data_IF_832145625212
#
_entry.id   IF_832145625212
#
_cell.length_a   1.000
_cell.length_b   1.000
_cell.length_c   1.000
_cell.angle_alpha   90.00
_cell.angle_beta   90.00
_cell.angle_gamma   90.00
#
_symmetry.space_group_name_H-M   'P 1'
#
loop_
_entity.id
_entity.type
_entity.pdbx_description
1 polymer ?
#
# COMPACT_ATOMS: atom_id res chain seq x y z
N UNK A 1 -0.53 1.69 28.29
CA UNK A 1 -1.11 2.65 26.98
C UNK A 1 -0.05 2.91 27.07
N UNK A 2 1.19 2.71 25.82
CA UNK A 2 2.76 2.54 25.57
C UNK A 2 2.24 4.01 24.92
N UNK A 3 3.52 5.05 25.12
CA UNK A 3 3.28 6.61 24.92
C UNK A 3 4.09 6.70 23.48
N UNK A 4 4.40 5.60 22.89
CA UNK A 4 5.25 5.75 21.53
C UNK A 4 4.85 5.20 20.57
N UNK A 5 3.62 4.45 20.51
CA UNK A 5 3.22 4.13 19.04
C UNK A 5 2.52 5.31 17.65
N UNK A 6 3.19 5.90 16.78
CA UNK A 6 2.48 6.92 16.00
C UNK A 6 2.00 5.94 15.24
N UNK A 7 0.43 6.44 14.65
CA UNK A 7 -0.14 5.62 13.20
C UNK A 7 -1.16 6.71 12.66
N UNK A 8 -0.67 6.35 11.38
CA UNK A 8 -1.65 6.98 10.30
C UNK A 8 -2.22 5.65 9.90
N UNK A 9 -3.71 6.14 9.36
CA UNK A 9 -4.74 4.98 8.03
C UNK A 9 -5.21 6.20 6.90
N UNK A 10 -5.01 5.59 6.08
CA UNK A 10 -5.14 5.81 4.76
C UNK A 10 -5.80 4.73 4.09
N UNK A 11 -6.54 5.64 2.74
CA UNK A 11 -7.45 4.58 2.12
C UNK A 11 -6.66 4.49 0.82
N UNK A 12 -7.39 4.02 -0.25
CA UNK A 12 -7.04 3.92 -1.78
C UNK A 12 -8.14 2.95 -2.16
N UNK A 13 -8.58 3.51 -3.44
CA UNK A 13 -10.01 2.61 -4.06
C UNK A 13 -9.58 1.77 -4.84
N UNK A 14 -10.15 0.85 -4.87
CA UNK A 14 -10.05 -0.45 -6.09
C UNK A 14 -9.99 0.16 -7.52
N UNK A 15 -9.64 -0.51 -8.04
CA UNK A 15 -9.75 0.19 -9.88
C UNK A 15 -10.06 -1.22 -10.72
N UNK A 16 -10.75 -0.98 -11.62
CA UNK A 16 -11.21 -1.98 -12.54
C UNK A 16 -11.03 -1.64 -14.07
N UNK A 17 -10.17 -2.42 -14.68
CA UNK A 17 -9.61 -2.22 -16.08
C UNK A 17 -10.50 -2.52 -16.90
N UNK A 18 -11.48 -2.04 -17.89
CA UNK A 18 -11.50 -2.18 -18.75
C UNK A 18 -11.48 -2.69 -20.23
N UNK A 19 -10.27 -2.11 -20.93
CA UNK A 19 -9.55 -1.71 -21.90
C UNK A 19 -8.62 -1.44 -21.59
N UNK A 20 -6.43 -1.64 -22.19
CA UNK A 20 -5.85 -1.39 -21.69
C UNK A 20 -4.97 -1.82 -22.76
N UNK A 21 -3.58 -1.53 -23.11
CA UNK A 21 -2.33 -2.34 -23.91
C UNK A 21 -1.59 -1.81 -23.05
N UNK A 22 -0.69 -2.68 -23.23
CA UNK A 22 0.15 -3.00 -22.23
C UNK A 22 1.44 -2.48 -22.86
N UNK A 23 2.69 -0.94 -22.14
CA UNK A 23 3.48 -0.86 -22.52
C UNK A 23 4.60 -1.47 -21.62
N UNK A 24 5.82 -2.12 -22.46
CA UNK A 24 6.62 -2.85 -21.42
C UNK A 24 8.05 -2.29 -21.54
N UNK A 25 8.49 -1.79 -20.44
CA UNK A 25 9.94 -1.47 -20.13
C UNK A 25 10.65 -2.20 -19.40
N UNK A 26 12.05 -2.16 -19.53
CA UNK A 26 12.84 -2.35 -18.45
C UNK A 26 12.93 -1.40 -17.12
N UNK A 27 12.85 0.01 -17.50
CA UNK A 27 12.56 0.42 -16.45
C UNK A 27 11.31 0.79 -15.60
N UNK A 28 10.83 0.53 -14.14
CA UNK A 28 9.76 0.05 -13.63
C UNK A 28 9.10 1.45 -13.62
N UNK A 29 9.80 2.71 -13.80
CA UNK A 29 9.00 3.67 -13.92
C UNK A 29 8.43 4.31 -15.36
N UNK A 30 9.18 3.20 -16.20
CA UNK A 30 8.17 3.94 -17.41
C UNK A 30 7.48 2.73 -17.88
N UNK A 31 7.35 1.71 -17.27
CA UNK A 31 6.32 0.24 -17.47
C UNK A 31 5.88 0.14 -17.21
N UNK A 32 3.86 0.35 -17.60
CA UNK A 32 2.92 0.10 -17.44
C UNK A 32 1.62 -0.67 -18.34
N UNK A 33 0.45 0.66 -18.55
CA UNK A 33 -0.20 0.50 -19.19
C UNK A 33 -1.43 1.68 -19.45
N UNK A 34 -1.44 1.84 -21.03
CA UNK A 34 -2.56 2.88 -21.60
C UNK A 34 -3.98 2.47 -21.28
N UNK A 35 -5.36 3.00 -20.59
CA UNK A 35 -6.57 2.32 -20.88
C UNK A 35 -7.61 2.82 -19.92
N UNK A 36 -8.54 2.87 -19.99
CA UNK A 36 -9.64 3.01 -19.01
C UNK A 36 -9.98 2.18 -18.12
N UNK A 37 -10.83 2.71 -17.24
CA UNK A 37 -11.95 1.61 -16.31
C UNK A 37 -12.34 2.88 -15.15
N UNK A 38 -12.93 1.76 -13.94
CA UNK A 38 -13.98 2.31 -13.24
C UNK A 38 -13.08 2.24 -11.92
N UNK A 39 -13.38 3.63 -11.06
CA UNK A 39 -12.58 3.30 -10.07
C UNK A 39 -13.73 3.11 -8.68
N UNK A 40 -13.64 2.50 -8.14
CA UNK A 40 -15.04 1.99 -6.71
C UNK A 40 -14.95 3.01 -5.88
N UNK A 41 -16.20 2.85 -5.07
CA UNK A 41 -16.20 3.81 -3.51
C UNK A 41 -15.36 2.74 -2.50
N UNK A 42 -14.83 1.34 -2.99
CA UNK A 42 -14.39 0.68 -1.94
C UNK A 42 -12.94 0.40 -2.33
N UNK A 43 -12.17 -0.28 -1.12
CA UNK A 43 -10.85 -0.13 -1.49
C UNK A 43 -10.30 -1.00 -0.81
N UNK A 44 -8.85 -0.68 -0.39
CA UNK A 44 -8.18 -1.15 0.78
C UNK A 44 -7.74 0.15 1.71
N UNK A 45 -7.78 0.00 3.05
CA UNK A 45 -7.82 0.52 3.62
C UNK A 45 -6.38 0.52 4.78
N UNK A 46 -5.36 1.04 5.05
CA UNK A 46 -3.96 0.41 5.55
C UNK A 46 -3.27 1.48 6.35
N UNK A 47 -3.57 0.95 7.53
CA UNK A 47 -2.92 1.43 8.94
C UNK A 47 -1.17 1.06 9.17
N UNK A 48 -0.62 2.25 9.23
CA UNK A 48 0.72 2.21 9.09
C UNK A 48 1.10 2.70 10.51
N UNK A 49 1.77 1.17 11.40
CA UNK A 49 2.63 2.27 12.69
C UNK A 49 4.13 2.42 12.81
N UNK A 50 4.76 2.94 13.61
CA UNK A 50 5.86 3.22 13.83
C UNK A 50 5.82 3.34 15.47
N UNK A 51 6.76 2.49 16.32
CA UNK A 51 7.00 2.53 17.77
C UNK A 51 8.44 1.62 17.71
N UNK A 52 8.80 1.76 19.09
CA UNK A 52 10.02 1.26 19.87
C UNK A 52 9.46 -0.65 20.38
N UNK A 53 8.26 -0.81 20.22
CA UNK A 53 8.12 -2.49 20.40
C UNK A 53 7.67 -2.92 18.73
N UNK A 54 8.21 -2.29 17.64
CA UNK A 54 8.27 -3.18 16.30
C UNK A 54 9.58 -3.20 16.11
N UNK A 55 10.83 -3.90 15.99
CA UNK A 55 11.62 -4.39 15.85
C UNK A 55 11.52 -5.24 14.47
N UNK A 56 11.28 -5.14 13.82
CA UNK A 56 10.79 -5.38 12.12
C UNK A 56 9.78 -5.47 11.22
N UNK A 57 9.89 -5.20 9.83
CA UNK A 57 8.78 -4.46 9.36
C UNK A 57 7.99 -5.45 9.35
N UNK A 58 6.33 -5.11 9.44
CA UNK A 58 5.81 -6.54 9.57
C UNK A 58 3.97 -6.02 8.81
N UNK A 59 3.91 -7.19 8.32
CA UNK A 59 2.94 -6.92 7.04
C UNK A 59 1.48 -7.60 7.08
N UNK A 60 0.67 -7.12 7.04
CA UNK A 60 -1.03 -8.08 7.41
C UNK A 60 -1.58 -7.40 6.37
N UNK A 61 -2.29 -8.45 6.16
CA UNK A 61 -3.75 -8.25 5.18
C UNK A 61 -5.19 -9.15 5.17
N UNK A 62 -6.09 -8.64 5.67
CA UNK A 62 -7.16 -8.90 6.61
C UNK A 62 -6.63 -9.66 7.82
N UNK A 63 -5.93 -9.24 8.95
CA UNK A 63 -5.42 -10.06 9.63
C UNK A 63 -4.58 -11.31 9.81
N UNK A 64 -3.61 -11.43 8.08
CA UNK A 64 -2.95 -12.36 8.15
C UNK A 64 -1.56 -12.49 7.49
N UNK A 65 -0.97 -12.15 8.24
CA UNK A 65 0.73 -11.99 7.82
C UNK A 65 0.97 -12.67 6.66
N UNK A 66 1.64 -11.23 5.76
CA UNK A 66 1.57 -11.42 4.16
C UNK A 66 3.65 -11.25 4.35
N UNK A 67 4.07 -11.94 3.44
CA UNK A 67 5.21 -11.43 2.49
C UNK A 67 4.20 -10.50 1.68
N UNK A 68 4.73 -9.51 1.09
CA UNK A 68 4.44 -8.78 -0.18
C UNK A 68 5.85 -8.07 -0.36
N UNK A 69 6.52 -8.64 -1.03
CA UNK A 69 7.86 -7.90 -1.38
C UNK A 69 6.93 -6.41 -2.20
N UNK A 70 6.54 -5.60 -3.06
CA UNK A 70 5.77 -4.56 -3.32
C UNK A 70 5.84 -3.73 -1.75
N UNK A 71 5.41 -4.27 -1.09
CA UNK A 71 5.38 -3.64 0.35
C UNK A 71 6.45 -3.05 1.04
N UNK A 72 7.52 -4.30 0.96
CA UNK A 72 8.71 -4.24 1.56
C UNK A 72 9.54 -3.19 0.75
N UNK A 73 9.62 -3.21 -0.39
CA UNK A 73 10.60 -2.63 -0.99
C UNK A 73 9.86 -0.79 -0.82
N UNK A 74 8.62 -0.46 -0.91
CA UNK A 74 8.35 0.43 -0.80
C UNK A 74 9.02 0.91 0.37
N UNK A 75 8.48 0.29 1.80
CA UNK A 75 9.17 0.67 3.27
C UNK A 75 10.62 0.91 3.24
N UNK A 76 10.97 0.23 2.72
CA UNK A 76 12.50 0.02 2.55
C UNK A 76 13.24 1.52 1.75
N UNK A 77 12.06 1.98 0.91
CA UNK A 77 11.94 3.31 -0.16
C UNK A 77 12.10 4.43 0.66
N UNK A 78 10.88 4.38 1.41
CA UNK A 78 10.45 5.90 1.98
C UNK A 78 10.26 5.76 3.57
N UNK A 79 11.20 4.78 4.09
CA UNK A 79 11.30 4.61 5.61
C UNK A 79 12.92 4.05 6.17
N UNK A 80 13.98 4.55 6.93
CA UNK A 80 14.68 3.72 7.63
C UNK A 80 14.43 3.13 8.88
N UNK A 81 13.17 2.87 9.21
CA UNK A 81 12.77 2.27 10.82
C UNK A 81 11.70 1.04 10.69
N UNK A 82 11.61 0.06 11.19
CA UNK A 82 10.84 -0.94 11.20
C UNK A 82 9.10 -0.28 11.03
N UNK A 83 8.49 -0.76 10.79
CA UNK A 83 7.13 -0.55 10.43
C UNK A 83 5.88 -1.56 10.81
N UNK A 84 4.83 -1.43 10.95
CA UNK A 84 3.62 -2.13 11.09
C UNK A 84 2.54 -1.55 10.33
N UNK A 85 2.32 -2.72 9.37
CA UNK A 85 1.78 -2.46 8.21
C UNK A 85 -0.17 -3.58 8.36
N UNK A 86 -0.95 -3.00 8.44
CA UNK A 86 -2.50 -3.57 8.66
C UNK A 86 -3.16 -3.09 7.52
N UNK A 87 -3.40 -4.29 6.65
CA UNK A 87 -4.45 -3.99 5.73
C UNK A 87 -5.69 -4.43 5.86
N UNK A 88 -6.97 -3.43 5.24
CA UNK A 88 -8.14 -4.57 5.30
C UNK A 88 -8.54 -3.83 3.91
N UNK A 89 -8.90 -4.83 3.10
CA UNK A 89 -9.63 -4.80 1.69
C UNK A 89 -10.81 -5.04 2.11
N UNK A 90 -11.89 -3.82 1.28
CA UNK A 90 -13.42 -4.15 1.36
C UNK A 90 -13.72 -4.43 0.14
N UNK A 91 -12.76 -5.13 -0.92
CA UNK A 91 -12.67 -6.08 -2.14
C UNK A 91 -12.65 -7.07 -2.69
N UNK A 92 -12.59 -8.24 -3.15
CA UNK A 92 -12.13 -9.36 -3.51
C UNK A 92 -10.31 -9.04 -3.68
N UNK A 93 -9.89 -9.98 -2.98
CA UNK A 93 -8.51 -10.16 -3.66
C UNK A 93 -8.25 -11.39 -4.58
N UNK A 94 -7.77 -10.96 -5.52
CA UNK A 94 -7.15 -11.43 -6.93
C UNK A 94 -7.96 -12.01 -7.55
N UNK A 95 -9.51 -10.89 -7.77
CA UNK A 95 -10.59 -11.06 -8.83
C UNK A 95 -10.47 -10.21 -9.39
N UNK A 96 -9.09 -9.30 -9.67
CA UNK A 96 -9.05 -7.79 -10.49
C UNK A 96 -9.69 -6.97 -10.28
N UNK A 97 -9.71 -6.39 -8.97
CA UNK A 97 -10.38 -4.96 -8.73
C UNK A 97 -9.11 -4.42 -7.78
N UNK A 98 -8.28 -4.23 -8.82
CA UNK A 98 -6.64 -3.85 -8.41
C UNK A 98 -6.36 -3.65 -6.34
N UNK A 99 -7.01 -4.76 -6.13
CA UNK A 99 -6.60 -4.96 -4.36
C UNK A 99 -4.96 -4.31 -4.46
N UNK A 100 -4.33 -5.23 -4.86
CA UNK A 100 -2.85 -4.94 -4.49
C UNK A 100 -2.16 -3.40 -5.10
N UNK A 101 -2.65 -2.86 -6.01
CA UNK A 101 -2.11 -1.83 -6.31
C UNK A 101 -2.53 -1.00 -5.29
N UNK A 102 -3.85 -0.81 -4.87
CA UNK A 102 -4.79 -0.14 -3.45
C UNK A 102 -4.30 -0.42 -2.38
N UNK A 103 -3.49 -1.48 -2.12
CA UNK A 103 -3.29 -1.47 -0.71
C UNK A 103 -1.42 -1.02 -0.97
N UNK A 104 -1.11 -1.01 -1.91
CA UNK A 104 0.58 -0.46 -2.28
C UNK A 104 0.45 1.12 -1.84
N UNK A 105 -0.64 2.00 -2.30
CA UNK A 105 -1.01 2.79 -2.86
C UNK A 105 -1.35 3.78 -1.49
N UNK A 106 -2.75 2.94 -0.48
CA UNK A 106 -2.45 3.07 0.76
C UNK A 106 -2.00 3.52 2.08
N UNK A 107 -0.59 2.35 1.51
CA UNK A 107 0.31 2.51 2.62
C UNK A 107 1.51 3.22 2.19
N UNK A 108 1.48 3.78 0.47
CA UNK A 108 2.70 4.85 0.24
C UNK A 108 2.21 6.20 1.09
N UNK A 109 0.63 6.68 0.78
CA UNK A 109 0.48 7.58 1.24
C UNK A 109 0.49 7.63 3.31
N UNK A 110 0.40 6.48 3.63
CA UNK A 110 0.56 6.29 5.12
C UNK A 110 1.92 6.60 5.82
N UNK A 111 3.02 6.15 4.77
CA UNK A 111 4.46 6.52 5.22
C UNK A 111 4.80 7.76 4.72
N UNK A 112 3.96 8.80 3.76
CA UNK A 112 4.80 9.80 3.50
C UNK A 112 3.82 10.68 4.63
N UNK A 113 2.64 10.47 5.32
CA UNK A 113 2.32 11.33 6.27
C UNK A 113 3.22 11.01 7.76
N UNK A 114 3.13 9.63 7.96
CA UNK A 114 4.12 9.20 8.90
C UNK A 114 5.47 10.03 9.20
N UNK A 115 5.99 10.05 8.37
CA UNK A 115 7.64 10.66 7.75
C UNK A 115 7.47 11.93 7.66
N UNK A 116 6.27 12.49 7.34
CA UNK A 116 6.15 13.97 6.88
C UNK A 116 6.85 14.48 5.53
N UNK A 117 7.36 13.06 4.76
CA UNK A 117 7.84 13.26 3.48
C UNK A 117 7.62 14.37 2.41
N UNK A 118 6.64 15.13 1.89
CA UNK A 118 6.00 15.92 0.98
C UNK A 118 6.04 15.53 0.14
N UNK A 119 5.55 14.02 -0.49
CA UNK A 119 5.43 13.27 -2.04
C UNK A 119 4.43 13.72 -2.85
N UNK A 120 3.27 14.19 -1.73
CA UNK A 120 1.98 14.51 -1.86
C UNK A 120 1.41 15.77 -1.97
#
# INVERSE_FOLDING_TARGET
>A
MDPKQKCVTCFAPGHITGFFTIHENDDPAFKGTTGCGIVLNRGVTAKVCVGSDITGTEIFLNGSRKQSPVTSHLVASLSCEPVRIESYADIPVGCGFGASGAGALATSYCLNDLFSLGLT
#
